data_IF_644394577307
#
_entry.id   IF_644394577307
#
_cell.length_a   1.000
_cell.length_b   1.000
_cell.length_c   1.000
_cell.angle_alpha   90.00
_cell.angle_beta   90.00
_cell.angle_gamma   90.00
#
_symmetry.space_group_name_H-M   'P 1'
#
loop_
_entity.id
_entity.type
_entity.pdbx_description
1 polymer ?
#
# COMPACT_ATOMS: atom_id res chain seq x y z
N UNK A 1 -13.76 -15.08 -7.33
CA UNK A 1 -12.78 -15.87 -6.30
C UNK A 1 -11.08 -14.96 -6.62
N UNK A 2 -10.70 -14.42 -5.72
CA UNK A 2 -9.26 -13.67 -5.90
C UNK A 2 -8.24 -15.03 -6.13
N UNK A 3 -7.62 -15.07 -7.37
CA UNK A 3 -6.98 -16.24 -7.35
C UNK A 3 -5.54 -16.47 -6.81
N UNK A 4 -5.30 -17.25 -6.32
CA UNK A 4 -3.90 -17.49 -5.30
C UNK A 4 -2.47 -17.11 -6.02
N UNK A 5 -2.89 -15.94 -6.82
CA UNK A 5 -1.30 -15.45 -7.11
C UNK A 5 -0.65 -14.23 -6.45
N UNK A 6 0.67 -14.40 -5.71
CA UNK A 6 1.35 -13.18 -5.42
C UNK A 6 1.85 -12.26 -6.43
N UNK A 7 1.86 -11.20 -6.76
CA UNK A 7 2.32 -10.17 -7.21
C UNK A 7 3.47 -9.96 -6.78
N UNK A 8 4.83 -9.81 -7.19
CA UNK A 8 5.95 -8.79 -6.51
C UNK A 8 6.94 -8.17 -7.61
N UNK A 9 6.80 -7.10 -7.30
CA UNK A 9 7.80 -6.22 -8.28
C UNK A 9 9.15 -5.91 -8.17
N UNK A 10 9.88 -6.58 -9.04
CA UNK A 10 11.59 -6.12 -8.58
C UNK A 10 12.16 -5.74 -9.76
N UNK A 11 12.60 -4.17 -10.24
CA UNK A 11 12.72 -3.74 -11.17
C UNK A 11 14.53 -3.43 -11.03
N UNK A 12 15.04 -3.91 -9.69
CA UNK A 12 16.39 -3.66 -9.51
C UNK A 12 17.17 -4.93 -10.13
N UNK A 13 18.67 -5.03 -10.33
CA UNK A 13 19.30 -6.09 -10.86
C UNK A 13 20.00 -6.58 -9.65
N UNK A 14 19.74 -5.87 -8.64
CA UNK A 14 21.07 -5.96 -7.48
C UNK A 14 20.16 -7.18 -6.11
N UNK A 15 20.42 -7.91 -5.78
CA UNK A 15 20.15 -8.84 -5.02
C UNK A 15 18.99 -8.78 -3.97
N UNK A 16 18.23 -9.15 -3.57
CA UNK A 16 17.34 -9.21 -2.33
C UNK A 16 17.92 -8.95 -1.24
N UNK A 17 17.33 -7.41 -0.44
CA UNK A 17 18.55 -7.42 0.84
C UNK A 17 17.95 -8.44 2.04
N UNK A 18 18.28 -8.53 3.09
CA UNK A 18 18.09 -9.49 3.62
C UNK A 18 16.79 -9.30 4.52
N UNK A 19 16.32 -8.45 4.68
CA UNK A 19 15.11 -8.21 4.97
C UNK A 19 14.35 -8.88 4.51
N UNK A 20 14.08 -8.29 2.97
CA UNK A 20 13.34 -8.63 2.01
C UNK A 20 13.63 -9.98 1.63
N UNK A 21 14.50 -10.84 1.79
CA UNK A 21 14.51 -12.35 1.94
C UNK A 21 13.84 -12.74 2.71
N UNK A 22 13.77 -12.26 3.99
CA UNK A 22 13.19 -12.63 5.23
C UNK A 22 11.21 -12.49 5.03
N UNK A 23 10.94 -11.10 4.56
CA UNK A 23 9.22 -11.04 3.84
C UNK A 23 9.17 -11.93 3.00
N UNK A 24 9.78 -12.34 1.79
CA UNK A 24 9.43 -13.44 1.10
C UNK A 24 9.22 -14.83 1.83
N UNK A 25 10.53 -15.35 3.00
CA UNK A 25 10.95 -16.72 3.07
C UNK A 25 9.25 -16.79 4.26
N UNK A 26 8.73 -15.38 4.50
CA UNK A 26 7.27 -15.28 5.21
C UNK A 26 6.28 -16.05 4.25
N UNK A 27 6.10 -15.12 3.09
CA UNK A 27 5.21 -15.74 2.10
C UNK A 27 5.38 -17.19 2.36
N UNK A 28 6.51 -17.98 1.61
CA UNK A 28 6.65 -19.41 1.21
C UNK A 28 5.94 -20.19 2.15
N UNK A 29 6.19 -19.46 3.24
CA UNK A 29 5.68 -20.51 4.80
C UNK A 29 4.22 -20.46 5.17
N UNK A 30 3.60 -19.04 4.75
CA UNK A 30 2.23 -18.96 5.09
C UNK A 30 1.31 -19.04 3.91
N UNK A 31 2.06 -19.22 2.68
CA UNK A 31 1.31 -18.96 1.56
C UNK A 31 1.79 -20.11 0.62
N UNK A 32 1.93 -21.61 0.96
CA UNK A 32 2.42 -22.57 0.36
C UNK A 32 1.76 -22.47 -1.33
N UNK A 33 0.62 -22.56 -1.17
CA UNK A 33 -0.11 -22.90 -2.47
C UNK A 33 -0.37 -21.55 -3.30
N UNK A 34 0.02 -20.55 -3.25
CA UNK A 34 0.38 -19.42 -3.97
C UNK A 34 1.37 -19.51 -4.74
N UNK A 35 1.13 -19.06 -5.78
CA UNK A 35 2.37 -19.17 -7.29
C UNK A 35 2.87 -17.82 -7.01
N UNK A 36 4.24 -17.63 -7.00
CA UNK A 36 4.54 -15.70 -6.52
C UNK A 36 5.26 -15.74 -8.27
N UNK A 37 4.30 -14.62 -8.62
CA UNK A 37 4.99 -13.89 -9.94
C UNK A 37 5.51 -12.81 -10.30
N UNK A 38 6.83 -12.75 -10.04
CA UNK A 38 7.54 -11.91 -10.12
C UNK A 38 7.67 -10.84 -11.44
N UNK A 39 7.59 -9.74 -11.32
CA UNK A 39 7.31 -8.50 -12.43
C UNK A 39 8.31 -7.84 -12.25
N UNK A 40 9.65 -8.32 -13.22
CA UNK A 40 10.79 -8.10 -13.96
C UNK A 40 11.02 -7.64 -15.11
N UNK A 41 12.13 -6.83 -15.59
CA UNK A 41 12.12 -6.22 -16.91
C UNK A 41 12.07 -7.43 -17.72
N UNK A 42 12.11 -8.88 -17.74
CA UNK A 42 11.47 -9.89 -18.25
C UNK A 42 10.32 -10.50 -18.93
N UNK A 43 9.36 -10.16 -17.39
CA UNK A 43 7.96 -10.36 -17.93
C UNK A 43 7.46 -9.29 -18.15
N UNK A 44 7.86 -8.35 -17.65
CA UNK A 44 6.73 -6.81 -17.80
C UNK A 44 7.73 -5.89 -18.91
N UNK A 45 7.55 -5.39 -20.40
CA UNK A 45 8.08 -4.92 -21.17
C UNK A 45 7.94 -3.12 -21.04
N UNK A 46 9.03 -2.78 -19.75
CA UNK A 46 9.17 -1.75 -19.48
C UNK A 46 8.92 -0.08 -20.54
N UNK A 47 9.35 -0.77 -21.93
CA UNK A 47 9.05 0.58 -23.04
C UNK A 47 7.70 0.77 -23.45
N UNK A 48 6.80 -0.23 -22.88
CA UNK A 48 5.18 -0.44 -23.35
C UNK A 48 4.57 0.66 -23.16
N UNK A 49 5.00 1.26 -21.77
CA UNK A 49 4.24 2.71 -21.34
C UNK A 49 5.18 3.74 -20.99
N UNK A 50 4.90 5.10 -21.31
CA UNK A 50 6.09 6.02 -21.21
C UNK A 50 6.55 6.31 -19.61
N UNK A 51 5.24 6.01 -18.68
CA UNK A 51 5.51 6.53 -17.33
C UNK A 51 6.64 4.90 -16.61
N UNK A 52 6.30 3.92 -17.10
CA UNK A 52 7.76 2.91 -16.86
C UNK A 52 8.91 3.07 -17.41
N UNK A 53 8.80 3.79 -18.24
CA UNK A 53 10.12 3.60 -19.43
C UNK A 53 11.02 4.91 -18.47
N UNK A 54 10.06 6.26 -18.52
CA UNK A 54 10.94 7.34 -17.86
C UNK A 54 11.28 7.04 -16.13
N UNK A 55 10.54 6.43 -15.57
CA UNK A 55 10.38 5.95 -14.49
C UNK A 55 11.95 5.23 -13.59
N UNK A 56 11.55 3.75 -14.84
CA UNK A 56 13.44 3.09 -14.69
C UNK A 56 14.19 3.34 -15.63
N UNK A 57 14.35 4.91 -16.78
CA UNK A 57 15.53 5.12 -17.01
C UNK A 57 16.15 5.91 -15.51
N UNK A 58 15.21 6.49 -14.50
CA UNK A 58 15.46 7.55 -13.65
C UNK A 58 15.80 7.10 -12.68
N UNK A 59 16.31 5.45 -12.33
CA UNK A 59 15.94 4.38 -11.28
C UNK A 59 15.19 4.57 -10.42
N UNK A 60 14.27 5.26 -10.66
CA UNK A 60 12.92 5.25 -9.79
C UNK A 60 11.88 4.19 -9.46
N UNK A 61 12.42 3.11 -9.35
CA UNK A 61 11.85 1.88 -9.97
C UNK A 61 10.34 1.42 -8.62
N UNK A 62 10.10 2.00 -7.96
CA UNK A 62 8.95 2.38 -6.92
C UNK A 62 7.75 2.92 -7.62
N UNK A 63 7.92 4.16 -8.72
CA UNK A 63 6.94 4.63 -9.58
C UNK A 63 7.07 3.82 -10.62
N UNK A 64 7.60 2.50 -11.51
CA UNK A 64 7.38 2.53 -12.27
C UNK A 64 6.87 1.22 -12.02
N UNK A 65 7.09 0.62 -10.32
CA UNK A 65 6.36 -0.62 -9.74
C UNK A 65 4.67 -0.07 -9.50
N UNK A 66 4.49 1.15 -9.48
CA UNK A 66 2.97 1.46 -9.34
C UNK A 66 2.21 1.59 -10.24
N UNK A 67 2.67 1.18 -11.41
CA UNK A 67 1.93 1.05 -12.87
C UNK A 67 1.70 -0.57 -12.99
N UNK A 68 3.23 -1.18 -12.71
CA UNK A 68 3.05 -2.72 -12.82
C UNK A 68 2.12 -3.57 -11.92
N UNK A 69 2.06 -2.83 -10.82
CA UNK A 69 1.06 -3.92 -9.84
C UNK A 69 -0.16 -3.52 -10.08
N UNK A 70 -0.92 -2.53 -10.67
CA UNK A 70 -2.28 -2.25 -10.89
C UNK A 70 -2.74 -2.75 -12.39
N UNK A 71 -1.52 -3.30 -13.40
CA UNK A 71 -1.31 -3.50 -14.62
C UNK A 71 -1.82 -5.46 -14.34
N UNK A 72 -0.89 -5.48 -13.18
CA UNK A 72 -1.06 -7.20 -12.93
C UNK A 72 -2.16 -6.93 -12.01
N UNK A 73 -2.76 -6.54 -11.50
CA UNK A 73 -3.94 -6.37 -10.80
C UNK A 73 -5.54 -6.58 -11.62
N UNK A 74 -5.32 -5.44 -12.34
CA UNK A 74 -6.42 -5.87 -13.49
C UNK A 74 -6.44 -7.19 -14.18
N UNK A 75 -5.38 -7.03 -15.26
CA UNK A 75 -5.32 -8.23 -16.12
C UNK A 75 -5.21 -9.71 -15.58
N UNK A 76 -4.80 -9.90 -14.47
CA UNK A 76 -5.01 -11.25 -13.87
C UNK A 76 -5.06 -11.85 -12.54
N UNK A 77 -5.74 -10.45 -11.61
CA UNK A 77 -6.39 -10.55 -9.90
C UNK A 77 -5.11 -10.82 -9.35
N UNK A 78 -5.41 -11.54 -8.26
CA UNK A 78 -4.17 -12.03 -7.03
C UNK A 78 -4.35 -10.86 -6.53
N UNK A 79 -2.97 -11.29 -5.86
CA UNK A 79 -2.58 -10.68 -4.61
C UNK A 79 -1.29 -9.73 -4.81
N UNK A 80 -1.37 -8.22 -4.93
CA UNK A 80 0.05 -7.75 -5.02
C UNK A 80 0.22 -7.42 -3.30
N UNK A 81 1.89 -7.73 -3.24
CA UNK A 81 2.69 -7.44 -2.39
C UNK A 81 3.62 -6.64 -2.76
N UNK A 82 3.75 -5.20 -2.08
CA UNK A 82 5.38 -4.74 -1.91
C UNK A 82 6.05 -5.92 -0.95
N UNK A 83 7.37 -5.96 -1.78
CA UNK A 83 8.85 -6.85 -0.90
C UNK A 83 9.30 -6.74 0.41
N UNK A 84 8.37 -5.56 1.18
CA UNK A 84 8.67 -5.52 2.37
C UNK A 84 7.83 -5.70 3.08
N UNK A 85 6.62 -6.59 2.96
CA UNK A 85 5.47 -7.19 3.45
C UNK A 85 5.87 -8.24 4.63
N UNK A 86 5.78 -8.22 5.68
CA UNK A 86 5.78 -9.87 6.04
C UNK A 86 4.35 -10.04 6.15
N UNK A 87 4.39 -11.15 6.01
CA UNK A 87 2.93 -12.29 6.20
C UNK A 87 3.16 -13.03 7.77
N UNK A 88 1.94 -13.18 8.33
CA UNK A 88 1.79 -14.14 8.81
C UNK A 88 0.38 -14.84 9.20
N UNK A 89 -0.34 -15.15 8.52
CA UNK A 89 -1.22 -15.63 8.05
C UNK A 89 -1.90 -16.13 6.26
N UNK A 90 -2.35 -17.08 6.15
CA UNK A 90 -3.05 -17.06 4.85
C UNK A 90 -4.28 -16.13 4.72
N UNK A 91 -4.16 -15.41 3.37
CA UNK A 91 -4.82 -14.60 2.80
C UNK A 91 -6.41 -15.78 2.17
N UNK A 92 -6.70 -17.11 2.58
CA UNK A 92 -7.29 -17.67 2.21
C UNK A 92 -8.84 -17.38 2.47
N UNK A 93 -9.22 -16.46 3.71
CA UNK A 93 -10.63 -16.08 4.40
C UNK A 93 -10.90 -15.73 3.51
N UNK A 94 -10.14 -14.19 2.94
CA UNK A 94 -10.40 -13.17 1.90
C UNK A 94 -10.29 -13.29 0.73
N UNK A 95 -9.85 -14.63 0.24
CA UNK A 95 -10.33 -14.97 -1.58
C UNK A 95 -11.35 -14.90 -1.73
N UNK A 96 -12.66 -15.16 -0.97
CA UNK A 96 -14.12 -14.69 -0.94
C UNK A 96 -14.75 -13.71 -1.98
N UNK A 97 -13.79 -12.81 -1.50
CA UNK A 97 -13.85 -11.24 -1.49
C UNK A 97 -13.66 -11.14 -3.22
N UNK A 98 -14.51 -9.88 -4.04
CA UNK A 98 -14.18 -9.27 -5.20
C UNK A 98 -12.60 -8.43 -5.03
N UNK A 99 -12.40 -7.73 -3.48
CA UNK A 99 -11.35 -7.55 -3.47
C UNK A 99 -10.94 -7.34 -1.58
N UNK A 100 -9.78 -6.59 -1.52
CA UNK A 100 -9.27 -6.09 -0.06
C UNK A 100 -8.35 -5.56 -0.41
N UNK A 101 -8.54 -3.78 0.42
CA UNK A 101 -7.21 -2.89 0.67
C UNK A 101 -7.59 -2.47 1.88
N UNK A 102 -6.38 -2.00 2.46
CA UNK A 102 -6.49 -1.26 3.84
C UNK A 102 -6.25 -0.07 3.40
N UNK A 103 -6.04 0.28 4.66
CA UNK A 103 -5.71 1.93 5.48
C UNK A 103 -3.95 1.34 6.01
N UNK A 104 -3.42 2.61 6.03
CA UNK A 104 -2.38 3.03 6.82
C UNK A 104 -3.30 3.42 8.29
N UNK A 105 -2.08 3.67 9.13
CA UNK A 105 -2.23 4.10 10.37
C UNK A 105 -3.10 5.77 10.64
N UNK A 106 -2.91 6.08 9.08
CA UNK A 106 -2.86 7.79 9.03
C UNK A 106 -4.02 7.68 8.09
N UNK A 107 -4.59 6.51 7.87
CA UNK A 107 -6.05 6.74 6.85
C UNK A 107 -5.96 7.40 5.87
N UNK A 108 -4.87 6.57 5.43
CA UNK A 108 -3.98 7.12 3.75
C UNK A 108 -4.34 5.62 2.98
N UNK A 109 -4.66 5.25 1.92
CA UNK A 109 -4.88 3.64 1.20
C UNK A 109 -3.38 3.34 1.57
N UNK A 110 -3.72 2.08 1.84
CA UNK A 110 -2.28 0.88 1.78
C UNK A 110 -2.25 0.60 0.01
N UNK A 111 -1.57 0.27 -0.36
CA UNK A 111 -1.44 -0.24 -1.35
C UNK A 111 -0.61 -1.12 -1.87
N UNK A 112 0.75 -1.04 -0.50
CA UNK A 112 1.15 -2.47 -0.18
C UNK A 112 0.82 -4.04 -0.13
N UNK A 113 -0.55 -3.86 -0.14
CA UNK A 113 -1.20 -5.01 0.16
C UNK A 113 -2.47 -4.99 -0.71
N UNK A 114 -2.78 -4.96 -1.38
CA UNK A 114 -4.13 -5.38 -2.72
C UNK A 114 -4.72 -6.42 -3.34
N UNK A 115 -5.27 -7.24 -2.63
CA UNK A 115 -5.66 -8.54 -3.14
C UNK A 115 -7.41 -7.93 -4.13
N UNK A 116 -7.58 -9.08 -5.41
CA UNK A 116 -8.75 -8.08 -6.42
C UNK A 116 -8.95 -9.97 -7.18
N UNK A 117 -9.87 -9.66 -7.42
CA UNK A 117 -10.44 -10.23 -9.61
C UNK A 117 -9.73 -9.53 -10.03
N UNK A 118 -9.54 -10.46 -11.19
CA UNK A 118 -9.09 -9.56 -12.28
C UNK A 118 -10.36 -8.47 -13.11
N UNK A 119 -10.17 -7.11 -13.58
CA UNK A 119 -11.14 -6.22 -14.52
C UNK A 119 -12.11 -5.25 -13.45
N UNK A 120 -11.70 -4.94 -12.21
CA UNK A 120 -12.11 -4.13 -11.15
C UNK A 120 -11.79 -3.18 -11.67
N UNK A 121 -13.62 -2.11 -12.13
CA UNK A 121 -13.33 -0.63 -12.25
C UNK A 121 -12.25 0.13 -11.96
N UNK A 122 -12.48 0.04 -10.38
CA UNK A 122 -11.51 0.42 -9.93
C UNK A 122 -10.24 0.77 -9.49
N UNK A 123 -9.73 -0.29 -10.23
CA UNK A 123 -8.05 -0.64 -10.55
C UNK A 123 -8.65 -0.10 -11.67
N UNK A 124 -8.57 -0.42 -12.70
CA UNK A 124 -8.61 0.52 -13.75
C UNK A 124 -8.70 1.63 -14.03
N UNK A 125 -9.32 2.69 -13.22
CA UNK A 125 -9.70 4.40 -13.50
C UNK A 125 -8.61 4.56 -12.60
N UNK A 126 -7.24 3.64 -11.31
CA UNK A 126 -6.19 4.17 -11.29
C UNK A 126 -5.29 4.00 -12.11
N UNK A 127 -5.51 2.92 -12.58
CA UNK A 127 -4.25 2.36 -13.82
C UNK A 127 -4.76 3.60 -15.24
N UNK A 128 -5.61 3.99 -15.23
CA UNK A 128 -5.47 4.99 -16.41
C UNK A 128 -5.17 6.24 -16.58
N UNK A 129 -4.61 6.46 -15.09
CA UNK A 129 -4.11 7.52 -14.50
C UNK A 129 -2.61 7.46 -15.39
N UNK A 130 -1.79 6.45 -15.18
CA UNK A 130 -0.75 6.52 -15.93
C UNK A 130 -0.23 5.74 -17.40
N UNK A 131 -1.46 5.60 -18.22
CA UNK A 131 -1.29 5.27 -19.28
C UNK A 131 -0.89 6.15 -20.54
N UNK A 132 -0.84 7.31 -20.39
CA UNK A 132 -0.37 8.46 -21.02
C UNK A 132 0.18 9.56 -20.56
N UNK A 133 0.12 9.22 -19.33
CA UNK A 133 0.87 9.90 -18.54
C UNK A 133 2.94 10.09 -18.53
N UNK A 134 3.26 11.37 -18.70
CA UNK A 134 4.74 11.40 -18.85
C UNK A 134 5.08 11.23 -16.90
N UNK A 135 6.30 10.52 -16.59
CA UNK A 135 6.91 10.46 -15.65
C UNK A 135 7.62 12.09 -15.40
N UNK A 136 8.17 12.33 -16.33
CA UNK A 136 9.10 13.12 -16.40
C UNK A 136 8.38 14.48 -17.25
N UNK A 137 7.95 15.54 -16.33
CA UNK A 137 7.20 16.99 -17.24
C UNK A 137 7.69 17.65 -17.77
N UNK A 138 7.24 18.59 -19.04
CA UNK A 138 7.33 19.57 -19.62
C UNK A 138 8.89 20.32 -18.70
N UNK A 139 8.63 20.60 -17.75
CA UNK A 139 9.73 21.70 -17.00
C UNK A 139 10.83 20.83 -16.48
N UNK A 140 11.39 19.56 -17.07
CA UNK A 140 12.03 18.57 -16.35
C UNK A 140 11.84 17.97 -15.13
N UNK A 141 10.86 18.69 -14.32
CA UNK A 141 10.54 17.99 -13.10
C UNK A 141 10.36 16.61 -13.07
N UNK A 142 10.25 15.73 -12.31
CA UNK A 142 9.81 14.20 -12.11
C UNK A 142 8.51 14.13 -11.36
N UNK A 143 7.13 13.50 -11.25
CA UNK A 143 5.68 13.37 -10.86
C UNK A 143 6.32 12.33 -9.24
N UNK A 144 6.52 12.49 -8.91
CA UNK A 144 6.76 12.37 -7.18
C UNK A 144 5.21 12.05 -6.74
N UNK A 145 4.22 12.09 -7.19
CA UNK A 145 2.81 12.17 -6.21
C UNK A 145 2.76 10.32 -6.07
N UNK A 146 2.82 10.19 -4.94
CA UNK A 146 2.87 8.73 -4.25
C UNK A 146 1.49 8.34 -4.33
N UNK A 147 1.77 6.95 -4.44
CA UNK A 147 0.58 6.07 -5.12
C UNK A 147 -1.02 6.11 -3.84
N UNK A 148 -0.88 5.84 -2.52
CA UNK A 148 -1.65 6.51 -1.91
C UNK A 148 -2.79 7.81 -2.06
N UNK A 149 -2.14 8.71 -2.59
CA UNK A 149 -2.86 9.97 -2.87
C UNK A 149 -3.32 10.25 -4.23
N UNK A 150 -2.54 8.99 -5.22
CA UNK A 150 -3.12 8.69 -6.70
C UNK A 150 -4.49 8.54 -6.32
N UNK A 151 -4.53 6.93 -5.08
CA UNK A 151 -5.90 6.60 -5.29
C UNK A 151 -6.97 7.66 -4.55
N UNK A 152 -6.48 8.38 -3.72
CA UNK A 152 -7.30 9.37 -3.08
C UNK A 152 -7.99 10.23 -4.03
N UNK A 153 -7.25 10.94 -5.14
CA UNK A 153 -6.95 11.51 -6.09
C UNK A 153 -7.87 10.83 -7.38
N UNK A 154 -7.85 9.84 -7.74
CA UNK A 154 -8.87 9.57 -8.81
C UNK A 154 -9.88 8.50 -8.31
N UNK A 155 -9.94 8.20 -6.87
CA UNK A 155 -11.26 7.65 -7.09
C UNK A 155 -12.24 8.40 -5.74
N UNK A 156 -12.14 9.09 -5.08
CA UNK A 156 -12.58 10.70 -4.58
C UNK A 156 -13.48 11.14 -4.74
N UNK A 157 -14.33 11.19 -5.92
CA UNK A 157 -14.88 11.60 -6.48
C UNK A 157 -15.81 10.58 -7.56
N UNK A 158 -15.54 9.23 -7.53
CA UNK A 158 -16.21 8.63 -8.12
C UNK A 158 -17.11 7.54 -7.43
N UNK A 159 -16.29 7.10 -5.94
CA UNK A 159 -16.57 6.28 -4.81
C UNK A 159 -16.89 6.83 -3.79
N UNK A 160 -17.91 6.41 -3.14
CA UNK A 160 -17.86 6.62 -1.40
C UNK A 160 -16.92 5.16 -0.64
N UNK A 161 -17.07 5.90 0.53
CA UNK A 161 -15.57 4.68 1.30
C UNK A 161 -15.88 4.74 2.48
N UNK A 162 -15.99 3.13 2.69
CA UNK A 162 -16.52 2.55 4.23
C UNK A 162 -15.49 2.16 4.62
N UNK A 163 -15.30 2.59 6.29
CA UNK A 163 -14.35 1.76 6.81
C UNK A 163 -14.53 0.24 7.29
N UNK A 164 -14.19 -0.54 7.26
CA UNK A 164 -14.63 -2.01 8.21
C UNK A 164 -13.70 -2.45 8.87
N UNK A 165 -13.91 -2.76 9.92
CA UNK A 165 -12.98 -3.48 11.31
C UNK A 165 -12.91 -4.70 11.26
N UNK A 166 -14.28 -5.54 10.81
CA UNK A 166 -14.39 -6.93 10.46
C UNK A 166 -14.62 -7.61 9.06
N UNK A 167 -14.21 -8.74 8.89
CA UNK A 167 -14.17 -9.36 7.63
C UNK A 167 -15.25 -9.55 7.00
N UNK A 168 -16.64 -9.90 8.20
CA UNK A 168 -18.21 -10.22 7.72
C UNK A 168 -18.78 -8.60 7.71
N UNK A 169 -18.16 -7.06 7.91
CA UNK A 169 -18.91 -6.05 7.73
C UNK A 169 -18.45 -5.45 5.79
N UNK A 170 -18.05 -6.38 5.14
CA UNK A 170 -17.63 -6.38 3.99
C UNK A 170 -18.89 -6.55 3.37
N UNK A 171 -19.28 -5.46 2.40
CA UNK A 171 -20.66 -5.57 1.87
C UNK A 171 -20.48 -4.83 0.13
N UNK A 172 -20.53 -5.82 -0.33
CA UNK A 172 -20.39 -5.36 -1.79
C UNK A 172 -21.22 -4.41 -2.74
N UNK A 173 -20.19 -3.11 -3.27
CA UNK A 173 -21.67 -2.06 -3.87
C UNK A 173 -21.01 -1.44 -4.61
N UNK A 174 -20.98 -1.37 -5.75
CA UNK A 174 -20.26 -0.73 -6.93
C UNK A 174 -19.89 0.58 -7.14
N UNK A 175 -20.62 1.63 -6.14
CA UNK A 175 -20.15 2.70 -5.66
C UNK A 175 -19.12 2.89 -4.89
N UNK A 176 -19.11 1.68 -3.74
CA UNK A 176 -18.93 1.99 -2.48
C UNK A 176 -17.78 1.13 -2.67
N UNK A 177 -15.97 2.07 -1.65
CA UNK A 177 -15.36 1.05 -1.43
C UNK A 177 -15.15 0.78 0.08
N UNK A 178 -14.69 -0.30 0.08
CA UNK A 178 -15.10 -0.99 1.75
C UNK A 178 -13.47 -0.99 2.07
N UNK A 179 -12.65 -0.27 2.99
CA UNK A 179 -11.25 -0.23 3.39
C UNK A 179 -11.09 -0.78 5.02
N UNK A 180 -10.56 -1.89 4.51
CA UNK A 180 -9.92 -2.71 5.91
C UNK A 180 -8.78 -1.44 6.57
N UNK A 181 -9.66 -1.34 8.24
CA UNK A 181 -8.86 -0.56 9.04
C UNK A 181 -7.07 -1.21 9.01
N UNK A 182 -6.60 -0.26 9.13
CA UNK A 182 -4.95 -0.11 10.18
C UNK A 182 -4.17 -1.79 10.85
N UNK A 183 -5.39 -2.36 11.48
CA UNK A 183 -5.18 -3.70 11.42
C UNK A 183 -4.83 -4.93 10.94
N UNK A 184 -5.84 -5.20 10.27
CA UNK A 184 -5.50 -6.24 8.87
C UNK A 184 -3.87 -6.23 7.81
N UNK A 185 -3.66 -5.06 7.48
CA UNK A 185 -2.54 -5.61 6.83
C UNK A 185 -1.07 -4.84 7.41
N UNK A 186 -1.32 -4.07 7.97
CA UNK A 186 -0.44 -2.80 9.00
C UNK A 186 -0.25 -2.92 9.94
N UNK A 187 0.12 -4.13 10.72
CA UNK A 187 0.10 -4.07 12.30
C UNK A 187 0.97 -3.83 12.78
N UNK A 188 2.27 -3.08 12.53
CA UNK A 188 3.17 -2.40 12.58
C UNK A 188 3.10 -0.68 12.71
N UNK A 189 3.33 -0.30 13.81
CA UNK A 189 3.68 1.25 14.19
C UNK A 189 5.39 1.51 13.78
N UNK A 190 5.57 2.69 13.70
CA UNK A 190 6.89 2.80 12.86
C UNK A 190 7.68 2.45 13.54
N UNK A 191 8.28 1.91 14.64
CA UNK A 191 9.27 1.28 15.56
C UNK A 191 9.44 -0.19 15.63
N UNK A 192 8.21 -0.65 14.50
CA UNK A 192 8.52 -1.88 14.28
C UNK A 192 7.53 -2.95 15.05
N UNK A 193 7.11 -2.43 15.82
CA UNK A 193 6.04 -3.52 17.12
C UNK A 193 4.73 -3.84 16.44
N UNK A 194 4.56 -5.10 17.00
CA UNK A 194 3.31 -5.53 16.24
C UNK A 194 2.37 -4.72 17.00
N UNK A 195 1.31 -4.03 16.65
CA UNK A 195 -0.11 -3.55 17.38
C UNK A 195 -1.15 -4.63 17.47
N UNK A 196 -1.56 -5.36 16.41
CA UNK A 196 -2.41 -6.10 16.30
C UNK A 196 -2.05 -7.83 15.52
N UNK A 197 -1.91 -8.56 16.91
CA UNK A 197 -1.46 -10.00 16.53
C UNK A 197 -2.30 -10.84 15.61
N UNK A 198 -3.82 -10.29 15.45
CA UNK A 198 -4.75 -11.10 14.06
C UNK A 198 -4.00 -10.69 12.92
N UNK A 199 -3.52 -9.85 12.36
CA UNK A 199 -3.37 -9.37 11.30
C UNK A 199 -2.81 -10.29 10.72
N UNK A 200 -2.93 -9.92 8.81
CA UNK A 200 -2.24 -10.52 7.94
C UNK A 200 -1.26 -10.55 8.00
N UNK A 201 -0.49 -9.60 7.83
CA UNK A 201 0.69 -8.93 7.37
C UNK A 201 0.74 -7.51 7.66
N UNK A 202 2.22 -7.23 7.90
CA UNK A 202 2.92 -5.60 8.27
C UNK A 202 3.83 -5.64 7.04
N UNK A 203 3.66 -4.39 6.95
CA UNK A 203 4.44 -2.98 5.86
C UNK A 203 5.77 -2.89 6.79
N UNK A 204 6.99 -3.42 6.34
CA UNK A 204 8.45 -3.23 7.21
C UNK A 204 8.92 -1.36 6.95
N UNK A 205 8.32 -0.82 5.99
CA UNK A 205 8.52 0.51 5.61
C UNK A 205 9.86 0.78 5.19
N UNK A 206 10.95 -0.27 4.34
CA UNK A 206 12.36 0.06 4.42
C UNK A 206 12.17 1.51 3.06
N UNK A 207 11.43 2.09 2.80
CA UNK A 207 11.78 3.38 1.92
C UNK A 207 12.68 3.34 1.40
N UNK A 208 13.00 2.29 0.30
CA UNK A 208 14.01 2.05 -0.64
C UNK A 208 14.49 3.40 -1.77
N UNK A 209 13.26 4.03 -1.96
CA UNK A 209 13.15 5.03 -3.26
C UNK A 209 13.23 6.31 -2.12
N UNK A 210 13.33 6.27 -0.39
CA UNK A 210 13.87 7.53 -0.27
C UNK A 210 15.13 7.88 -0.07
N UNK A 211 15.95 9.32 -0.60
CA UNK A 211 16.96 9.27 -0.42
C UNK A 211 17.86 9.19 0.84
N UNK A 212 19.08 8.70 1.10
CA UNK A 212 20.40 8.51 1.91
C UNK A 212 19.91 9.51 3.50
N UNK A 213 19.53 10.72 2.64
CA UNK A 213 19.61 11.38 3.98
C UNK A 213 17.84 11.16 5.20
N UNK A 214 16.78 10.79 4.49
CA UNK A 214 16.04 10.43 5.63
C UNK A 214 16.18 8.75 5.49
N UNK A 215 17.11 8.15 5.51
CA UNK A 215 17.43 6.47 6.30
C UNK A 215 17.97 6.96 7.87
N UNK A 216 18.91 7.71 7.38
CA UNK A 216 20.07 8.27 8.96
C UNK A 216 18.24 9.10 9.53
N UNK A 217 17.48 9.48 9.31
CA UNK A 217 16.20 9.49 10.43
C UNK A 217 15.47 8.88 10.80
N UNK A 218 15.33 7.77 9.61
CA UNK A 218 14.82 6.10 10.17
C UNK A 218 15.39 5.61 11.19
N UNK A 219 17.05 5.88 11.46
CA UNK A 219 17.65 5.02 12.34
C UNK A 219 17.55 5.77 12.96
N UNK A 220 17.89 6.91 13.31
CA UNK A 220 17.60 7.86 14.63
C UNK A 220 16.12 7.55 15.09
N UNK A 221 15.03 7.27 14.30
CA UNK A 221 13.56 7.13 15.04
C UNK A 221 13.60 5.88 15.98
N UNK A 222 14.44 5.03 15.42
CA UNK A 222 14.47 3.95 16.58
C UNK A 222 15.31 4.23 17.81
N UNK A 223 16.22 5.53 18.03
CA UNK A 223 17.01 5.30 19.14
C UNK A 223 15.91 6.39 20.16
N UNK A 224 14.58 6.76 19.46
CA UNK A 224 13.73 7.77 20.70
C UNK A 224 12.52 6.85 21.21
N UNK A 225 12.18 7.30 22.20
CA UNK A 225 11.42 6.78 22.67
C UNK A 225 9.80 6.88 22.26
N UNK A 226 9.20 5.91 22.18
CA UNK A 226 7.83 5.59 21.10
C UNK A 226 7.04 7.16 21.06
N UNK A 227 6.99 7.53 22.88
CA UNK A 227 6.12 8.41 22.78
C UNK A 227 6.41 9.46 22.22
N UNK A 228 7.71 10.29 21.94
CA UNK A 228 8.64 11.08 21.16
C UNK A 228 8.29 10.85 19.33
N UNK A 229 8.20 9.65 18.98
CA UNK A 229 7.90 9.46 17.40
C UNK A 229 6.80 9.45 17.15
N UNK A 230 5.83 8.60 17.93
CA UNK A 230 4.25 9.13 18.12
C UNK A 230 3.58 10.74 18.07
N UNK A 231 4.21 11.27 18.94
CA UNK A 231 4.01 12.57 18.82
C UNK A 231 4.95 13.60 17.96
N UNK A 232 6.08 13.56 17.00
CA UNK A 232 6.04 14.19 15.91
C UNK A 232 5.68 13.74 14.80
N UNK A 233 4.99 12.30 14.79
CA UNK A 233 3.87 12.10 13.88
C UNK A 233 2.51 12.74 14.00
N UNK A 234 2.07 12.76 15.33
CA UNK A 234 0.85 13.66 15.73
C UNK A 234 1.03 15.29 15.29
N UNK A 235 2.43 15.73 15.48
CA UNK A 235 2.47 17.06 14.74
C UNK A 235 2.53 17.10 13.23
N UNK A 236 3.00 16.64 12.86
CA UNK A 236 3.24 16.33 11.17
C UNK A 236 1.95 16.39 10.64
N UNK A 237 1.02 15.45 11.48
CA UNK A 237 -0.68 15.28 11.20
C UNK A 237 -1.64 16.17 11.27
N UNK A 238 -1.67 17.13 12.49
CA UNK A 238 -2.06 18.13 12.53
C UNK A 238 -2.06 19.04 10.89
N UNK A 239 -1.36 18.82 10.43
CA UNK A 239 -0.88 20.60 9.08
C UNK A 239 -1.78 19.76 8.50
N UNK A 240 -2.56 20.95 7.82
CA UNK A 240 -3.59 21.39 7.15
C UNK A 240 -3.32 20.11 5.90
N UNK A 241 -2.44 19.91 5.19
CA UNK A 241 -2.30 19.80 3.77
C UNK A 241 -2.56 17.70 3.76
N UNK A 242 -2.64 17.53 5.28
CA UNK A 242 -2.64 15.83 5.59
C UNK A 242 -4.37 15.54 5.30
N UNK A 243 -5.21 16.17 6.04
CA UNK A 243 -6.50 15.88 5.86
C UNK A 243 -7.13 16.09 4.46
N UNK A 244 -6.69 16.78 3.48
CA UNK A 244 -6.69 16.58 1.97
C UNK A 244 -6.80 15.50 1.73
N UNK A 245 -5.75 14.63 1.79
CA UNK A 245 -5.51 13.12 1.49
C UNK A 245 -5.69 12.23 2.19
N UNK A 246 -6.24 12.02 2.81
CA UNK A 246 -6.64 10.63 3.84
C UNK A 246 -8.17 10.66 3.35
N UNK A 247 -8.58 9.37 3.57
CA UNK A 247 -9.70 9.32 2.83
C UNK A 247 -11.37 9.26 3.85
N UNK A 248 -12.07 10.38 3.01
CA UNK A 248 -12.96 10.53 3.68
C UNK A 248 -14.09 9.86 3.55
N UNK A 249 -13.78 9.29 5.16
CA UNK A 249 -15.17 8.09 5.25
C UNK A 249 -16.30 8.66 5.23
N UNK A 250 -17.53 8.01 5.39
CA UNK A 250 -18.86 8.37 5.22
C UNK A 250 -19.68 8.45 6.84
N UNK A 251 -18.94 7.00 7.32
CA UNK A 251 -19.19 6.70 8.62
C UNK A 251 -18.02 7.46 9.82
N UNK A 252 -18.35 8.58 9.85
CA UNK A 252 -17.14 9.15 10.66
C UNK A 252 -17.46 8.85 12.60
N UNK A 253 -17.86 7.86 13.17
CA UNK A 253 -18.06 7.52 14.53
C UNK A 253 -17.34 6.11 14.54
N UNK A 254 -16.35 5.80 13.74
CA UNK A 254 -15.32 5.05 14.16
C UNK A 254 -14.26 5.72 14.06
N UNK A 255 -13.55 6.59 13.87
CA UNK A 255 -12.25 7.55 13.38
C UNK A 255 -11.82 7.94 15.18
N UNK A 256 -11.09 6.76 15.59
CA UNK A 256 -10.49 6.72 17.05
C UNK A 256 -8.51 6.45 16.46
N UNK A 257 -8.35 7.58 16.47
CA UNK A 257 -7.17 7.63 16.72
C UNK A 257 -6.23 7.21 18.04
N UNK A 258 -6.15 5.65 17.73
CA UNK A 258 -5.14 5.00 19.26
C UNK A 258 -4.05 5.85 19.53
N UNK A 259 -4.19 6.90 20.22
CA UNK A 259 -2.64 7.68 21.23
C UNK A 259 -2.69 7.11 22.42
N UNK A 260 -1.24 6.55 22.38
CA UNK A 260 -0.57 5.77 23.79
C UNK A 260 -2.16 4.44 24.57
N UNK A 261 -2.25 3.59 23.59
CA UNK A 261 -2.81 2.51 24.15
C UNK A 261 -4.27 2.82 24.79
N UNK A 262 -4.60 4.17 24.78
CA UNK A 262 -6.43 4.91 25.41
C UNK A 262 -6.39 4.91 24.03
N UNK A 263 -8.02 4.75 23.42
CA UNK A 263 -8.66 5.33 22.86
C UNK A 263 -9.34 6.73 23.23
N UNK A 264 -9.06 7.66 22.66
CA UNK A 264 -9.65 9.13 22.64
C UNK A 264 -10.36 9.53 21.56
N UNK A 265 -11.68 9.97 21.76
CA UNK A 265 -12.68 9.94 20.74
C UNK A 265 -11.89 11.46 20.16
N UNK A 266 -11.44 11.87 18.76
CA UNK A 266 -11.30 13.06 17.86
C UNK A 266 -12.64 13.44 17.74
N UNK A 267 -12.87 14.09 18.81
CA UNK A 267 -13.81 15.46 18.30
C UNK A 267 -13.43 16.24 16.65
N UNK A 268 -14.15 16.31 15.94
CA UNK A 268 -13.79 17.09 14.94
C UNK A 268 -14.61 18.53 15.19
#
# INVERSE_FOLDING_TARGET
>A
MIPKIIHLCWLSEDEYPPMIKKCIESWKRHLPDYEIWLWDTKRFDINSVLWTEQAYECKKYAFAADYIRLYALYHYGGIYLDSDIFVYKSFDDLLNLPYFIGEDFVHLFEPAVIGCEAGLPWIETVLNRYRERPFIMKDGSIDTCALPIVFRQQLGGLYTFTRISKKDDFLYDENTLNIFDDGFFNSRDYIGSIRYPDSYCSHCFLGSWLKTKSNIKLKLRHLLPRVVVNFLYFCRYKCSKIKSIQIPYQNKSSLKMKIFGKTKPLVI
#
